data_IF_063896417092
#
_entry.id   IF_063896417092
#
_cell.length_a   1.000
_cell.length_b   1.000
_cell.length_c   1.000
_cell.angle_alpha   90.00
_cell.angle_beta   90.00
_cell.angle_gamma   90.00
#
_symmetry.space_group_name_H-M   'P 1'
#
loop_
_entity.id
_entity.type
_entity.pdbx_description
1 polymer ?
#
# COMPACT_ATOMS: atom_id res chain seq x y z
N UNK A 1 -0.70 16.48 13.08
CA UNK A 1 -2.18 17.09 12.29
C UNK A 1 -2.54 15.97 11.38
N UNK A 2 -3.89 16.25 11.31
CA UNK A 2 -4.63 15.50 10.50
C UNK A 2 -5.15 16.16 9.73
N UNK A 3 -5.24 14.66 8.39
CA UNK A 3 -5.93 15.40 7.45
C UNK A 3 -6.68 14.28 6.86
N UNK A 4 -8.02 14.24 6.42
CA UNK A 4 -8.66 13.13 5.91
C UNK A 4 -9.02 13.80 4.04
N UNK A 5 -8.64 12.35 3.66
CA UNK A 5 -9.67 12.53 2.25
C UNK A 5 -10.77 11.47 1.80
N UNK A 6 -11.33 12.06 1.21
CA UNK A 6 -12.82 10.87 0.27
C UNK A 6 -12.06 10.57 -1.13
N UNK A 7 -12.15 9.53 -1.23
CA UNK A 7 -11.71 8.13 -2.11
C UNK A 7 -12.95 8.31 -3.39
N UNK A 8 -12.71 9.26 -4.31
CA UNK A 8 -13.85 8.95 -5.90
C UNK A 8 -13.64 8.13 -5.96
N UNK A 9 -14.16 7.36 -7.11
CA UNK A 9 -14.52 6.16 -7.90
C UNK A 9 -13.16 6.49 -9.34
N UNK A 10 -13.11 7.33 -9.31
CA UNK A 10 -11.80 7.64 -10.61
C UNK A 10 -10.70 7.26 -10.01
N UNK A 11 -10.72 7.29 -8.75
CA UNK A 11 -9.30 7.49 -7.80
C UNK A 11 -8.31 8.36 -7.46
N UNK A 12 -9.44 9.69 -7.51
CA UNK A 12 -9.00 11.04 -7.32
C UNK A 12 -9.17 10.99 -5.77
N UNK A 13 -8.47 11.82 -4.92
CA UNK A 13 -8.49 11.92 -3.55
C UNK A 13 -9.17 13.78 -3.68
N UNK A 14 -10.24 14.05 -2.56
CA UNK A 14 -10.98 14.93 -2.42
C UNK A 14 -10.31 15.19 -1.20
N UNK A 15 -9.66 16.29 -0.31
CA UNK A 15 -9.07 16.95 1.12
C UNK A 15 -10.59 17.21 1.46
N UNK A 16 -10.71 16.51 2.51
CA UNK A 16 -12.31 16.65 3.37
C UNK A 16 -12.16 16.71 5.17
N UNK A 17 -12.52 17.68 5.72
CA UNK A 17 -12.55 18.03 7.31
C UNK A 17 -13.23 17.10 7.56
N UNK A 18 -12.81 15.64 8.34
CA UNK A 18 -13.08 14.68 8.70
C UNK A 18 -14.05 14.01 9.68
N UNK A 19 -15.47 14.16 10.44
CA UNK A 19 -16.08 13.86 11.94
C UNK A 19 -16.18 12.64 11.47
N UNK A 20 -16.59 12.01 12.63
CA UNK A 20 -17.05 10.49 13.04
C UNK A 20 -18.67 10.37 12.24
N UNK A 21 -19.42 12.04 12.02
CA UNK A 21 -20.91 11.43 11.46
C UNK A 21 -20.80 11.56 9.45
N UNK A 22 -19.31 11.80 9.07
CA UNK A 22 -19.15 11.91 7.60
C UNK A 22 -18.52 10.33 7.33
N UNK A 23 -18.75 9.35 8.16
CA UNK A 23 -18.19 8.35 7.62
C UNK A 23 -19.28 7.60 7.71
N UNK A 24 -20.00 7.54 6.35
CA UNK A 24 -21.17 7.07 5.37
C UNK A 24 -20.70 5.35 5.04
N UNK A 25 -21.22 4.41 5.20
CA UNK A 25 -21.64 3.14 4.72
C UNK A 25 -20.77 2.95 3.36
N UNK A 26 -21.33 3.79 2.69
CA UNK A 26 -20.89 3.79 1.05
C UNK A 26 -20.12 4.16 0.61
N UNK A 27 -18.94 4.85 1.69
CA UNK A 27 -17.59 5.91 1.30
C UNK A 27 -16.43 5.12 1.17
N UNK A 28 -15.55 5.12 1.10
CA UNK A 28 -13.83 4.70 1.65
C UNK A 28 -13.22 6.07 1.64
N UNK A 29 -12.56 6.25 2.67
CA UNK A 29 -11.68 6.93 3.41
C UNK A 29 -10.45 7.03 3.61
N UNK A 30 -9.48 8.13 3.05
CA UNK A 30 -8.24 7.74 4.10
C UNK A 30 -8.00 9.03 5.12
N UNK A 31 -7.52 8.33 5.94
CA UNK A 31 -7.15 9.67 7.29
C UNK A 31 -5.42 9.14 7.46
N UNK A 32 -4.56 10.71 7.65
CA UNK A 32 -3.31 10.31 6.99
C UNK A 32 -3.15 10.91 8.96
N UNK A 33 -2.37 10.12 9.90
CA UNK A 33 -2.52 10.76 11.21
C UNK A 33 -0.68 10.98 11.02
N UNK A 34 -0.26 12.22 11.22
CA UNK A 34 1.21 12.77 11.04
C UNK A 34 2.05 12.30 12.58
N UNK A 35 1.09 12.11 13.96
CA UNK A 35 1.61 11.93 15.27
C UNK A 35 1.65 10.43 15.40
N UNK A 36 0.83 9.42 15.06
CA UNK A 36 1.33 8.10 14.56
C UNK A 36 2.00 7.52 13.91
N UNK A 37 2.32 8.34 12.46
CA UNK A 37 2.83 8.07 11.58
C UNK A 37 1.94 6.82 10.95
N UNK A 38 0.41 7.10 11.29
CA UNK A 38 -0.31 6.19 10.43
C UNK A 38 -1.49 6.57 9.38
N UNK A 39 -1.55 5.81 8.27
CA UNK A 39 -2.65 6.04 7.53
C UNK A 39 -3.83 4.78 7.38
N UNK A 40 -5.16 5.70 7.97
CA UNK A 40 -5.82 4.63 8.19
C UNK A 40 -7.19 4.71 7.02
N UNK A 41 -6.99 3.30 6.35
CA UNK A 41 -8.01 3.27 5.01
C UNK A 41 -9.54 2.47 5.70
N UNK A 42 -10.20 3.82 5.75
CA UNK A 42 -11.22 3.42 6.66
C UNK A 42 -12.56 2.67 5.40
N UNK A 43 -13.08 1.35 5.23
CA UNK A 43 -13.84 0.98 4.12
C UNK A 43 -15.36 0.67 4.79
N UNK A 44 -16.72 1.32 4.53
CA UNK A 44 -17.48 1.11 4.88
C UNK A 44 -18.46 0.08 4.23
N UNK A 45 -18.94 -0.55 4.59
CA UNK A 45 -19.43 -1.92 4.53
C UNK A 45 -20.37 -1.70 2.97
N UNK A 46 -21.10 -0.69 2.79
CA UNK A 46 -21.79 -0.91 1.76
C UNK A 46 -21.22 -0.49 0.58
N UNK A 47 -19.88 0.16 0.62
CA UNK A 47 -18.86 0.29 -0.14
C UNK A 47 -18.56 -0.37 -1.77
N UNK A 48 -18.69 0.03 -2.65
CA UNK A 48 -18.80 -1.10 -4.00
C UNK A 48 -17.14 -1.99 -4.01
N UNK A 49 -16.85 -2.73 -4.45
CA UNK A 49 -15.39 -3.61 -4.16
C UNK A 49 -14.89 -2.94 -5.27
N UNK A 50 -14.65 -2.08 -5.86
CA UNK A 50 -14.30 -1.67 -7.26
C UNK A 50 -13.41 -0.49 -6.33
N UNK A 51 -14.58 0.65 -5.19
CA UNK A 51 -13.53 1.85 -4.60
C UNK A 51 -12.83 1.31 -3.57
N UNK A 52 -13.21 0.34 -2.99
CA UNK A 52 -12.38 -0.76 -1.76
C UNK A 52 -10.74 -1.07 -2.45
N UNK A 53 -11.17 -1.38 -3.39
CA UNK A 53 -9.61 -1.57 -4.28
C UNK A 53 -8.62 -0.06 -4.77
N UNK A 54 -10.00 0.93 -5.03
CA UNK A 54 -9.32 2.19 -5.41
C UNK A 54 -8.31 2.68 -4.29
N UNK A 55 -9.25 2.55 -3.31
CA UNK A 55 -8.97 3.04 -2.06
C UNK A 55 -7.40 2.73 -1.47
N UNK A 56 -7.53 1.14 -1.30
CA UNK A 56 -6.30 0.83 -1.39
C UNK A 56 -5.05 1.15 -2.03
N UNK A 57 -5.20 1.33 -3.76
CA UNK A 57 -4.21 1.79 -4.41
C UNK A 57 -3.95 3.10 -3.79
N UNK A 58 -4.65 3.84 -3.44
CA UNK A 58 -4.61 5.44 -2.95
C UNK A 58 -3.47 5.56 -2.04
N UNK A 59 -4.41 4.76 -0.45
CA UNK A 59 -3.71 4.89 0.83
C UNK A 59 -2.50 4.09 0.48
N UNK A 60 -1.42 3.46 -0.54
CA UNK A 60 -0.33 3.10 -1.01
C UNK A 60 0.62 4.05 -1.40
N UNK A 61 -0.25 5.21 -2.42
CA UNK A 61 0.54 6.07 -3.06
C UNK A 61 0.73 7.31 -1.74
N UNK A 62 -0.41 7.43 -1.20
CA UNK A 62 0.05 8.55 -0.02
C UNK A 62 1.09 7.42 0.85
N UNK A 63 1.10 6.60 1.52
CA UNK A 63 2.68 6.21 2.38
C UNK A 63 3.97 6.54 1.30
N UNK A 64 3.99 6.37 0.19
CA UNK A 64 5.19 6.37 -0.39
C UNK A 64 5.06 8.06 -0.76
N UNK A 65 3.93 9.09 -0.59
CA UNK A 65 4.23 10.70 -0.40
C UNK A 65 4.97 11.01 1.07
N UNK A 66 3.84 10.49 1.97
CA UNK A 66 4.59 10.31 2.72
C UNK A 66 5.46 10.29 4.03
N UNK A 67 5.87 9.41 3.36
CA UNK A 67 7.46 8.44 3.25
C UNK A 67 7.13 7.56 4.07
N UNK A 68 8.18 6.13 4.31
CA UNK A 68 8.62 4.77 4.56
C UNK A 68 7.83 4.96 6.29
N UNK A 69 7.80 6.29 6.64
CA UNK A 69 7.91 6.08 8.25
C UNK A 69 6.14 5.86 8.60
N UNK A 70 5.48 5.91 7.21
CA UNK A 70 3.84 5.89 7.59
C UNK A 70 3.57 4.68 7.26
N UNK A 71 2.95 4.15 7.85
CA UNK A 71 1.98 2.41 8.05
C UNK A 71 0.56 2.65 7.07
N UNK A 72 -0.45 1.63 6.55
CA UNK A 72 -0.86 1.96 6.47
C UNK A 72 -1.96 1.09 7.13
N UNK A 73 -3.37 1.27 7.94
CA UNK A 73 -3.85 0.30 8.54
C UNK A 73 -5.31 0.57 7.55
N UNK A 74 -5.66 -0.76 7.25
CA UNK A 74 -6.81 -0.53 6.85
C UNK A 74 -8.11 -1.52 7.54
N UNK A 75 -8.76 -0.09 7.88
CA UNK A 75 -10.28 -0.61 8.93
C UNK A 75 -11.65 -0.82 8.04
N UNK A 76 -12.31 -1.78 8.79
CA UNK A 76 -13.83 -2.06 8.17
C UNK A 76 -14.95 -1.23 9.19
N UNK A 77 -15.77 -0.64 8.51
CA UNK A 77 -17.07 -0.30 9.44
C UNK A 77 -17.92 -1.06 10.59
N UNK A 78 -17.33 -0.47 11.91
CA UNK A 78 -17.86 -1.17 12.77
C UNK A 78 -16.61 -2.26 13.86
N UNK A 79 -15.34 -2.44 13.07
CA UNK A 79 -14.40 -3.06 13.20
C UNK A 79 -13.20 -1.81 13.92
N UNK A 80 -13.60 -0.27 14.00
CA UNK A 80 -12.27 0.62 13.94
C UNK A 80 -11.95 0.77 15.71
N UNK A 81 -10.67 0.65 15.82
CA UNK A 81 -10.10 0.57 17.17
C UNK A 81 -10.08 2.24 17.37
N UNK A 82 -10.51 1.86 18.76
CA UNK A 82 -10.30 3.63 19.22
C UNK A 82 -9.29 4.65 19.29
N UNK A 83 -8.23 4.03 18.96
CA UNK A 83 -7.37 4.76 18.85
C UNK A 83 -7.29 5.49 17.23
N UNK A 84 -8.15 4.91 15.91
CA UNK A 84 -8.88 5.80 14.86
C UNK A 84 -9.90 6.99 15.31
N UNK A 85 -10.78 6.94 15.88
CA UNK A 85 -11.31 8.66 16.51
C UNK A 85 -10.96 9.63 17.09
N UNK A 86 -9.82 8.54 18.02
CA UNK A 86 -8.87 9.95 18.68
C UNK A 86 -7.55 10.65 17.99
N UNK A 87 -7.36 9.51 16.63
CA UNK A 87 -6.88 10.70 15.29
C UNK A 87 -7.63 11.31 14.78
N UNK A 88 -8.83 10.85 14.54
CA UNK A 88 -10.19 11.65 13.67
C UNK A 88 -10.50 13.21 14.31
N UNK A 89 -10.33 13.34 15.76
CA UNK A 89 -10.59 13.84 16.56
C UNK A 89 -9.49 15.41 16.82
N UNK A 90 -8.20 14.85 16.24
CA UNK A 90 -7.15 15.39 16.36
C UNK A 90 -6.59 15.56 17.90
N UNK A 91 -6.85 14.66 19.19
CA UNK A 91 -6.74 14.36 20.33
C UNK A 91 -5.46 13.28 20.54
N UNK A 92 -4.92 12.81 19.72
CA UNK A 92 -3.88 11.26 19.49
C UNK A 92 -3.20 11.78 20.59
N UNK A 93 -3.70 11.03 22.11
CA UNK A 93 -2.24 10.60 22.94
C UNK A 93 -1.68 9.03 22.69
N UNK A 94 -0.45 9.11 21.57
CA UNK A 94 -0.32 7.89 21.20
C UNK A 94 0.10 6.88 22.71
N UNK A 95 -1.26 5.81 22.80
CA UNK A 95 -0.95 4.40 23.75
C UNK A 95 -0.75 3.72 22.60
N UNK A 96 0.71 2.97 22.48
CA UNK A 96 1.01 1.78 21.95
C UNK A 96 0.62 0.78 22.06
N UNK A 97 -0.15 0.49 21.14
CA UNK A 97 -0.90 -0.91 21.59
C UNK A 97 0.20 -2.06 20.81
N UNK A 98 0.04 -2.98 22.18
CA UNK A 98 1.42 -3.78 22.57
C UNK A 98 0.77 -5.41 21.39
N UNK A 99 1.94 -5.59 21.55
CA UNK A 99 1.51 -7.40 20.16
C UNK A 99 0.82 -8.21 21.12
N UNK A 100 -0.01 -9.08 20.49
CA UNK A 100 -0.18 -10.05 21.03
C UNK A 100 0.57 -10.92 21.44
N UNK A 101 1.17 -11.13 23.15
CA UNK A 101 1.85 -12.36 23.23
C UNK A 101 2.90 -12.26 24.45
N UNK A 102 2.98 -10.60 25.34
CA UNK A 102 3.56 -10.21 26.38
C UNK A 102 2.81 -10.57 27.85
N UNK A 103 3.48 -11.28 28.54
CA UNK A 103 2.85 -11.72 29.81
C UNK A 103 2.57 -10.52 30.15
N UNK A 104 1.23 -10.31 31.08
CA UNK A 104 0.59 -9.13 31.80
C UNK A 104 1.43 -8.97 32.98
N UNK A 105 2.24 -7.69 33.74
CA UNK A 105 2.42 -7.48 34.74
C UNK A 105 1.47 -7.83 35.82
N UNK A 106 1.53 -7.97 36.88
CA UNK A 106 1.07 -8.80 38.26
C UNK A 106 0.25 -7.49 39.15
N UNK A 107 -0.93 -7.84 39.37
CA UNK A 107 -2.17 -6.37 39.49
C UNK A 107 -1.55 -5.60 41.03
N UNK A 108 -1.40 -4.57 40.78
CA UNK A 108 -1.22 -3.66 42.07
C UNK A 108 -2.12 -3.59 42.61
N UNK A 109 -2.24 -3.57 44.30
CA UNK A 109 -3.27 -4.13 44.70
C UNK A 109 -4.40 -3.08 45.21
N UNK A 110 -5.77 -3.23 45.60
CA UNK A 110 -6.82 -2.44 45.53
C UNK A 110 -6.44 -1.10 46.69
N UNK A 111 -6.44 -0.13 45.82
CA UNK A 111 -6.89 1.43 46.75
C UNK A 111 -8.64 1.78 46.82
N UNK A 112 -8.99 2.78 47.72
CA UNK A 112 -10.29 2.00 48.10
C UNK A 112 -11.85 2.78 47.72
N UNK A 113 -12.83 2.15 47.65
CA UNK A 113 -14.13 2.56 47.26
C UNK A 113 -14.48 4.13 48.19
N UNK A 114 -15.09 5.44 47.75
CA UNK A 114 -15.90 6.30 47.93
C UNK A 114 -17.49 6.16 47.16
N UNK A 115 -18.27 5.63 48.59
CA UNK A 115 -19.59 6.19 48.22
C UNK A 115 -20.42 7.03 47.84
N UNK A 116 -20.85 7.46 47.26
CA UNK A 116 -22.76 7.27 47.37
C UNK A 116 -23.46 6.95 46.06
N UNK A 117 -24.47 6.00 46.19
CA UNK A 117 -25.94 5.83 46.46
C UNK A 117 -26.91 6.70 45.14
N UNK A 118 -27.47 5.57 44.40
CA UNK A 118 -28.62 6.19 44.58
C UNK A 118 -29.28 4.95 43.48
N UNK A 119 -29.91 3.89 44.83
CA UNK A 119 -31.30 3.16 44.71
C UNK A 119 -32.04 3.27 43.37
N UNK A 120 -32.67 1.77 42.58
CA UNK A 120 -33.63 1.54 42.52
C UNK A 120 -33.82 0.48 41.84
N UNK A 121 -34.97 -0.03 42.01
CA UNK A 121 -35.17 -1.50 42.72
C UNK A 121 -35.63 -2.25 41.43
N UNK A 122 -35.03 -3.60 41.01
CA UNK A 122 -35.54 -5.14 41.26
C UNK A 122 -37.28 -4.61 40.17
N UNK A 123 -37.77 -6.12 39.49
CA UNK A 123 -37.04 -7.70 40.17
C UNK A 123 -36.80 -8.56 38.15
N UNK A 124 -36.32 -9.95 39.12
CA UNK A 124 -35.75 -11.05 37.78
C UNK A 124 -36.82 -11.85 37.62
N UNK A 125 -36.35 -12.64 36.58
CA UNK A 125 -36.38 -13.71 36.68
C UNK A 125 -35.74 -14.31 35.55
N UNK A 126 -34.96 -15.51 35.58
CA UNK A 126 -34.60 -16.06 34.35
C UNK A 126 -35.01 -17.90 34.32
N UNK A 127 -34.57 -18.91 33.65
CA UNK A 127 -35.12 -18.72 32.34
C UNK A 127 -36.05 -20.58 31.64
N UNK A 128 -36.34 -20.80 30.64
CA UNK A 128 -36.67 -22.62 30.56
C UNK A 128 -35.73 -22.48 29.39
N UNK A 129 -35.48 -23.64 29.64
CA UNK A 129 -35.03 -25.08 28.79
C UNK A 129 -36.29 -26.33 29.25
N UNK A 130 -36.50 -27.34 28.29
CA UNK A 130 -36.51 -27.82 27.32
C UNK A 130 -37.21 -28.35 26.52
N UNK A 131 -37.49 -29.12 25.17
CA UNK A 131 -36.75 -30.50 25.64
C UNK A 131 -36.30 -31.29 24.59
N UNK A 132 -35.88 -32.23 25.12
CA UNK A 132 -35.12 -34.05 24.11
C UNK A 132 -36.29 -34.20 23.28
N UNK A 133 -36.30 -34.48 22.88
CA UNK A 133 -36.12 -36.05 21.62
C UNK A 133 -35.55 -36.95 22.01
N UNK A 134 -35.99 -38.66 22.42
CA UNK A 134 -35.69 -39.69 22.55
C UNK A 134 -36.57 -40.59 21.09
N UNK A 135 -35.84 -41.79 20.69
CA UNK A 135 -36.40 -42.36 19.80
C UNK A 135 -35.84 -42.56 18.36
N UNK A 136 -35.34 -43.56 17.94
CA UNK A 136 -35.42 -44.85 18.14
C UNK A 136 -34.26 -45.96 17.13
N UNK A 137 -34.16 -46.91 18.16
CA UNK A 137 -33.24 -47.80 17.17
C UNK A 137 -33.43 -48.61 16.18
N UNK A 138 -33.19 -48.73 15.00
CA UNK A 138 -33.37 -50.04 13.85
C UNK A 138 -31.88 -50.54 13.25
N UNK A 139 -31.70 -51.35 13.67
CA UNK A 139 -31.18 -52.67 12.21
C UNK A 139 -29.41 -52.12 11.91
N UNK A 140 -28.42 -52.97 12.75
CA UNK A 140 -27.76 -53.76 11.61
C UNK A 140 -27.94 -54.12 10.51
N UNK A 141 -26.94 -53.82 10.11
CA UNK A 141 -26.42 -54.63 9.09
C UNK A 141 -24.73 -54.46 9.24
N UNK A 142 -24.09 -56.09 8.93
CA UNK A 142 -22.55 -55.98 9.48
C UNK A 142 -21.82 -55.30 7.91
N UNK A 143 -20.53 -54.90 7.85
CA UNK A 143 -19.98 -55.14 6.88
C UNK A 143 -18.63 -55.99 6.77
N UNK A 144 -18.17 -56.49 6.08
CA UNK A 144 -18.03 -57.78 5.32
C UNK A 144 -16.24 -57.46 6.24
N UNK A 145 -15.58 -59.11 6.63
CA UNK A 145 -14.20 -58.70 6.95
C UNK A 145 -13.09 -58.02 5.53
N UNK A 146 -12.68 -57.36 6.41
CA UNK A 146 -11.26 -56.46 5.99
C UNK A 146 -9.92 -57.41 5.74
N UNK A 147 -9.56 -57.67 4.28
CA UNK A 147 -7.93 -58.59 4.56
C UNK A 147 -7.14 -57.59 5.16
N UNK A 148 -6.67 -58.61 6.28
CA UNK A 148 -5.36 -58.41 6.46
C UNK A 148 -3.84 -57.66 5.78
N UNK A 149 -4.21 -56.50 5.68
CA UNK A 149 -3.06 -56.13 5.09
C UNK A 149 -1.55 -56.10 5.90
N UNK A 150 -0.48 -56.59 5.18
CA UNK A 150 0.51 -56.54 5.99
C UNK A 150 0.95 -55.82 6.11
N UNK A 151 1.95 -55.17 6.79
CA UNK A 151 2.79 -54.03 7.33
C UNK A 151 3.60 -53.63 5.89
N UNK A 152 3.49 -52.25 5.32
CA UNK A 152 4.60 -51.85 5.04
C UNK A 152 5.08 -51.65 5.18
N UNK A 153 6.66 -51.46 5.39
CA UNK A 153 7.73 -51.11 5.58
C UNK A 153 7.77 -49.50 4.96
N UNK A 154 7.85 -48.60 5.68
CA UNK A 154 8.00 -47.34 5.97
C UNK A 154 9.55 -46.86 5.02
N UNK A 155 9.58 -46.87 3.62
CA UNK A 155 11.02 -46.10 3.00
C UNK A 155 11.49 -44.86 3.83
N UNK A 156 12.83 -45.11 3.79
CA UNK A 156 13.74 -44.41 4.81
C UNK A 156 13.29 -42.83 4.22
N UNK A 157 13.01 -42.04 5.20
CA UNK A 157 13.03 -40.74 4.21
C UNK A 157 14.08 -40.62 3.80
N UNK A 158 14.11 -39.79 2.50
CA UNK A 158 15.10 -39.46 1.86
C UNK A 158 15.99 -38.34 2.46
N UNK A 159 17.15 -38.39 3.06
CA UNK A 159 17.94 -37.55 3.93
C UNK A 159 18.66 -36.85 2.58
N UNK A 160 18.10 -35.77 2.13
CA UNK A 160 18.24 -35.01 1.14
C UNK A 160 19.53 -34.05 1.87
N UNK A 161 20.61 -34.48 1.63
CA UNK A 161 21.93 -33.53 1.90
C UNK A 161 21.42 -32.34 1.69
N UNK A 162 21.49 -31.49 1.98
CA UNK A 162 21.75 -29.89 1.64
C UNK A 162 22.52 -29.92 0.26
N UNK A 163 21.99 -29.60 -0.90
CA UNK A 163 23.24 -28.92 -1.92
C UNK A 163 23.96 -28.15 -1.77
N UNK A 164 25.17 -28.08 -1.36
CA UNK A 164 26.40 -27.28 -1.25
C UNK A 164 25.81 -26.04 -2.28
N UNK A 165 25.74 -25.15 -2.69
CA UNK A 165 25.45 -24.20 -3.35
C UNK A 165 26.76 -23.41 -3.48
N UNK A 166 27.35 -23.68 -4.41
CA UNK A 166 29.13 -23.11 -4.49
C UNK A 166 29.00 -21.56 -4.25
N UNK A 167 29.51 -21.15 -3.07
CA UNK A 167 29.82 -20.01 -2.47
C UNK A 167 30.14 -19.01 -3.55
N UNK A 168 30.21 -18.19 -3.75
CA UNK A 168 31.18 -16.96 -4.43
C UNK A 168 32.34 -16.81 -3.80
N UNK A 169 33.47 -16.82 -4.47
CA UNK A 169 34.69 -15.79 -3.75
C UNK A 169 34.68 -14.10 -3.48
N UNK A 170 35.14 -13.64 -3.06
CA UNK A 170 35.16 -12.36 -2.52
C UNK A 170 35.66 -11.52 -3.91
N UNK A 171 36.39 -12.10 -4.34
CA UNK A 171 37.06 -11.61 -6.23
C UNK A 171 35.63 -11.72 -7.08
N UNK A 172 34.94 -12.97 -7.44
CA UNK A 172 34.02 -12.65 -8.10
C UNK A 172 32.67 -11.87 -7.52
N UNK A 173 32.55 -11.81 -6.60
CA UNK A 173 31.66 -10.56 -6.40
C UNK A 173 31.86 -9.05 -6.51
N UNK A 174 33.44 -8.69 -6.27
CA UNK A 174 33.91 -7.57 -6.83
C UNK A 174 34.27 -7.38 -8.53
N UNK A 175 33.72 -8.83 -9.13
CA UNK A 175 34.23 -8.46 -11.03
C UNK A 175 32.55 -7.87 -10.80
N UNK A 176 32.01 -8.88 -10.32
CA UNK A 176 30.24 -8.85 -11.01
C UNK A 176 29.63 -7.82 -10.52
N UNK A 177 30.33 -6.78 -9.42
CA UNK A 177 30.18 -4.90 -9.03
C UNK A 177 30.39 -4.42 -9.77
N UNK A 178 31.41 -5.01 -10.52
CA UNK A 178 32.24 -3.88 -11.32
C UNK A 178 31.39 -4.10 -12.53
N UNK A 179 31.28 -4.97 -12.98
CA UNK A 179 30.32 -5.07 -14.34
C UNK A 179 28.79 -4.34 -13.93
N UNK A 180 28.16 -4.71 -13.21
CA UNK A 180 26.62 -4.10 -12.69
C UNK A 180 27.17 -2.92 -12.87
N UNK A 181 28.18 -1.78 -12.73
CA UNK A 181 28.22 -0.61 -12.53
C UNK A 181 28.55 -0.21 -13.56
N UNK A 182 29.07 -0.89 -14.74
CA UNK A 182 29.26 -0.62 -16.75
C UNK A 182 27.95 -0.72 -16.69
N UNK A 183 27.29 -1.11 -16.17
CA UNK A 183 25.48 -1.23 -17.11
C UNK A 183 24.92 0.04 -16.85
N UNK A 184 24.30 0.64 -17.21
CA UNK A 184 23.59 1.34 -17.43
C UNK A 184 21.96 0.82 -16.39
N UNK A 185 21.26 1.68 -16.01
CA UNK A 185 20.07 1.61 -15.32
C UNK A 185 18.83 1.81 -17.10
N UNK A 186 17.79 1.22 -16.97
CA UNK A 186 17.05 1.40 -18.11
C UNK A 186 16.39 3.01 -18.12
N UNK A 187 16.18 3.79 -19.41
CA UNK A 187 15.53 4.94 -19.78
C UNK A 187 14.47 4.97 -18.39
N UNK A 188 14.16 5.95 -18.00
CA UNK A 188 13.19 6.39 -16.80
C UNK A 188 13.63 5.84 -15.55
N UNK A 189 14.39 4.98 -15.13
CA UNK A 189 14.97 4.37 -13.97
C UNK A 189 15.98 4.71 -13.41
N UNK A 190 16.51 4.91 -11.99
CA UNK A 190 17.50 5.15 -11.57
C UNK A 190 17.68 3.71 -10.65
N UNK A 191 18.99 3.23 -10.34
CA UNK A 191 19.63 1.90 -9.72
C UNK A 191 19.37 2.61 -8.38
N UNK A 192 19.19 1.86 -7.69
CA UNK A 192 18.91 2.24 -5.83
C UNK A 192 19.74 1.06 -4.93
N UNK A 193 19.02 -0.31 -5.45
CA UNK A 193 19.77 -0.88 -4.19
C UNK A 193 19.88 -2.33 -5.80
N UNK A 194 21.21 -3.12 -5.39
CA UNK A 194 21.70 -3.85 -5.91
C UNK A 194 22.01 -5.23 -4.71
N UNK A 195 21.27 -6.63 -4.93
CA UNK A 195 21.70 -7.73 -4.43
C UNK A 195 22.80 -8.59 -5.43
N UNK A 196 23.54 -9.02 -4.78
CA UNK A 196 24.78 -10.04 -5.33
C UNK A 196 24.39 -10.87 -4.24
N UNK A 197 24.54 -12.18 -4.78
CA UNK A 197 24.14 -13.34 -3.84
C UNK A 197 23.08 -13.02 -2.70
N UNK A 198 24.42 -13.33 -1.81
CA UNK A 198 23.72 -12.66 -0.16
C UNK A 198 24.05 -11.10 0.36
N UNK A 199 24.48 -10.76 -0.64
CA UNK A 199 24.90 -9.43 -0.01
C UNK A 199 24.16 -7.96 -0.77
N UNK A 200 23.59 -7.35 -0.13
CA UNK A 200 23.37 -5.93 -0.28
C UNK A 200 24.01 -4.80 -0.45
N UNK A 201 23.71 -4.12 -1.84
CA UNK A 201 24.38 -2.82 -2.38
C UNK A 201 23.50 -1.93 -2.22
N UNK A 202 23.96 -0.47 -2.11
CA UNK A 202 23.24 0.65 -2.40
C UNK A 202 23.65 1.60 -3.34
N UNK A 203 23.49 2.56 -4.22
CA UNK A 203 24.42 3.41 -4.85
C UNK A 203 24.01 4.52 -4.07
N UNK A 204 25.67 4.85 -4.15
CA UNK A 204 25.77 6.33 -3.35
C UNK A 204 26.02 7.27 -4.55
N UNK A 205 25.91 8.85 -4.23
CA UNK A 205 26.60 9.92 -4.75
C UNK A 205 27.93 10.64 -4.24
N UNK A 206 28.61 10.18 -4.92
CA UNK A 206 29.78 11.12 -4.86
C UNK A 206 30.01 12.41 -5.28
N UNK A 207 29.70 13.61 -4.49
CA UNK A 207 29.74 14.55 -5.25
C UNK A 207 31.32 15.32 -5.17
N UNK A 208 31.52 15.40 -6.50
CA UNK A 208 33.23 15.97 -5.83
C UNK A 208 33.31 17.34 -7.46
N UNK A 209 33.38 18.47 -6.36
CA UNK A 209 33.55 19.70 -7.05
C UNK A 209 35.26 20.07 -7.07
N UNK A 210 34.69 19.23 -8.57
CA UNK A 210 36.45 19.59 -9.47
C UNK A 210 36.27 21.17 -9.84
N UNK A 211 37.37 22.07 -9.71
CA UNK A 211 37.45 23.33 -10.84
C UNK A 211 35.75 24.02 -11.00
N UNK A 212 35.31 24.01 -9.85
CA UNK A 212 33.64 24.85 -9.54
C UNK A 212 32.74 23.72 -10.78
N UNK A 213 33.28 22.47 -11.24
CA UNK A 213 31.75 22.17 -11.63
C UNK A 213 31.67 20.94 -10.74
N UNK A 214 30.41 20.58 -10.29
CA UNK A 214 30.23 19.65 -9.95
C UNK A 214 30.34 18.20 -10.62
N UNK A 215 30.99 17.45 -9.96
CA UNK A 215 30.81 16.31 -10.64
C UNK A 215 30.35 15.00 -10.01
N UNK A 216 29.09 14.61 -10.25
CA UNK A 216 27.92 14.02 -9.41
C UNK A 216 28.79 12.38 -9.93
N UNK A 217 29.09 11.69 -9.29
CA UNK A 217 29.47 10.15 -9.51
C UNK A 217 28.88 9.04 -8.55
N UNK A 218 27.99 8.39 -9.06
CA UNK A 218 27.52 7.19 -8.76
C UNK A 218 28.39 5.75 -8.29
N UNK A 219 28.11 5.19 -7.15
CA UNK A 219 28.88 4.24 -7.12
C UNK A 219 28.05 3.26 -6.30
N UNK A 220 28.61 1.78 -6.50
CA UNK A 220 27.65 0.83 -5.81
C UNK A 220 28.53 0.33 -4.15
N UNK A 221 28.21 0.73 -3.26
CA UNK A 221 28.54 0.37 -2.31
C UNK A 221 28.20 -0.69 -1.03
N UNK A 222 28.51 -1.41 -0.21
CA UNK A 222 28.33 -2.42 0.37
C UNK A 222 27.47 -2.26 1.66
N UNK A 223 25.96 -2.29 2.30
CA UNK A 223 25.55 -2.22 3.21
C UNK A 223 25.63 -3.02 4.21
N UNK A 224 26.70 -2.33 4.98
CA UNK A 224 26.92 -2.90 6.29
C UNK A 224 26.36 -4.02 7.02
N UNK A 225 25.28 -3.16 7.27
CA UNK A 225 24.17 -3.72 8.01
C UNK A 225 22.65 -3.74 7.99
N UNK A 226 22.27 -4.84 6.78
CA UNK A 226 21.26 -4.84 6.15
C UNK A 226 19.53 -5.37 7.27
N UNK A 227 18.81 -4.83 7.01
CA UNK A 227 17.86 -4.52 8.13
C UNK A 227 17.11 -6.06 8.26
N UNK A 228 17.25 -6.69 9.35
CA UNK A 228 16.74 -8.14 9.54
C UNK A 228 15.04 -8.65 9.00
N UNK A 229 15.13 -9.54 8.54
CA UNK A 229 13.00 -9.68 8.36
C UNK A 229 12.79 -9.48 7.27
N UNK A 230 11.64 -9.81 6.54
CA UNK A 230 10.92 -9.63 5.43
C UNK A 230 10.54 -8.37 5.16
N UNK A 231 10.90 -8.11 3.62
CA UNK A 231 10.54 -6.80 3.38
C UNK A 231 10.11 -6.68 2.32
N UNK A 232 9.27 -5.98 1.72
CA UNK A 232 8.78 -6.01 0.83
C UNK A 232 9.27 -4.75 -0.32
N UNK A 233 9.75 -4.60 -1.83
CA UNK A 233 10.57 -3.60 -2.14
C UNK A 233 9.29 -2.83 -3.32
N UNK A 234 8.34 -1.90 -2.13
CA UNK A 234 6.90 -1.70 -3.25
C UNK A 234 7.69 -0.44 -3.72
N UNK A 235 7.27 -0.13 -4.65
CA UNK A 235 7.83 1.16 -5.80
C UNK A 235 9.07 0.94 -6.43
N UNK A 236 9.46 -0.60 -6.54
CA UNK A 236 10.60 -0.84 -7.39
C UNK A 236 10.41 -2.02 -7.94
N UNK A 237 11.25 -1.43 -9.62
CA UNK A 237 11.05 -2.78 -10.22
C UNK A 237 12.73 -4.03 -10.11
N UNK A 238 12.14 -4.68 -9.73
CA UNK A 238 12.92 -5.60 -10.02
C UNK A 238 13.60 -6.15 -11.30
N UNK A 239 15.06 -5.94 -11.86
CA UNK A 239 15.60 -6.64 -12.75
C UNK A 239 16.86 -7.52 -13.14
N UNK A 240 16.39 -8.76 -13.62
CA UNK A 240 17.76 -9.82 -13.40
C UNK A 240 18.79 -9.35 -14.36
N UNK A 241 20.11 -8.56 -13.83
CA UNK A 241 21.20 -8.81 -15.11
C UNK A 241 21.72 -10.38 -15.25
N UNK A 242 21.51 -11.27 -16.38
CA UNK A 242 22.56 -12.16 -16.96
C UNK A 242 23.19 -11.94 -18.15
N UNK A 243 24.52 -12.23 -17.89
CA UNK A 243 25.67 -12.49 -19.02
C UNK A 243 25.84 -13.55 -18.74
N UNK A 244 26.40 -14.18 -19.92
CA UNK A 244 27.14 -15.43 -20.61
C UNK A 244 27.02 -16.81 -19.75
N UNK A 245 25.21 -17.06 -19.32
CA UNK A 245 24.71 -17.93 -18.83
C UNK A 245 24.28 -17.60 -17.20
N UNK A 246 24.95 -16.21 -16.81
CA UNK A 246 25.32 -16.14 -14.98
C UNK A 246 24.64 -15.13 -15.01
N UNK A 247 23.91 -15.29 -13.64
CA UNK A 247 23.16 -14.38 -12.73
C UNK A 247 24.15 -13.50 -12.18
N UNK A 248 24.28 -12.01 -13.03
CA UNK A 248 25.11 -10.94 -11.85
C UNK A 248 24.67 -10.89 -10.71
N UNK A 249 23.44 -10.58 -10.97
CA UNK A 249 22.42 -9.56 -9.41
C UNK A 249 21.50 -9.12 -10.11
N UNK A 250 20.78 -8.74 -8.82
CA UNK A 250 19.06 -8.62 -9.48
C UNK A 250 19.25 -7.22 -8.91
N UNK A 251 18.84 -6.17 -9.38
CA UNK A 251 18.91 -4.85 -9.15
C UNK A 251 17.16 -4.31 -8.64
N UNK A 252 17.00 -3.43 -7.99
CA UNK A 252 15.96 -2.65 -7.50
C UNK A 252 16.03 -0.94 -7.98
N UNK A 253 15.29 -1.20 -9.15
CA UNK A 253 15.16 0.81 -10.40
C UNK A 253 13.96 0.90 -9.69
N UNK A 254 13.82 2.39 -9.38
CA UNK A 254 12.96 3.48 -9.16
C UNK A 254 12.89 4.24 -10.57
N UNK A 255 11.46 4.62 -10.38
CA UNK A 255 11.19 5.20 -11.69
C UNK A 255 11.83 6.85 -11.15
N UNK A 256 12.32 7.03 -12.35
CA UNK A 256 12.75 8.77 -12.18
C UNK A 256 11.73 9.69 -12.36
N UNK A 257 11.66 11.10 -11.78
CA UNK A 257 10.26 11.70 -11.73
C UNK A 257 10.03 11.82 -13.11
N UNK A 258 10.68 11.78 -14.59
CA UNK A 258 11.13 12.60 -15.78
C UNK A 258 9.87 11.34 -16.56
N UNK A 259 10.44 10.19 -16.02
CA UNK A 259 9.37 8.61 -16.20
C UNK A 259 8.19 8.34 -16.17
N UNK A 260 7.78 8.92 -14.84
CA UNK A 260 6.55 9.30 -14.08
C UNK A 260 5.51 10.16 -14.78
N UNK A 261 6.27 11.24 -14.88
CA UNK A 261 5.64 12.58 -15.34
C UNK A 261 5.39 12.63 -16.87
N UNK A 262 6.36 11.67 -17.77
CA UNK A 262 6.47 11.51 -19.19
C UNK A 262 5.24 11.21 -19.93
N UNK A 263 3.79 10.61 -19.72
CA UNK A 263 2.96 9.96 -20.00
C UNK A 263 1.53 11.05 -19.46
N UNK A 264 1.70 11.62 -17.65
CA UNK A 264 1.04 12.98 -17.80
C UNK A 264 1.18 14.05 -18.36
N UNK A 265 2.79 14.24 -18.81
CA UNK A 265 3.06 15.65 -19.32
C UNK A 265 2.48 15.50 -20.82
N UNK A 266 2.44 14.24 -21.46
CA UNK A 266 1.90 13.93 -22.98
C UNK A 266 0.03 13.84 -23.09
N UNK A 267 -0.10 13.66 -21.75
CA UNK A 267 -1.83 13.70 -21.63
C UNK A 267 -2.29 15.23 -21.34
N UNK A 268 -1.54 15.19 -20.51
CA UNK A 268 -1.80 17.31 -20.13
C UNK A 268 -1.91 17.96 -21.68
N UNK A 269 -0.76 17.72 -22.49
CA UNK A 269 -0.34 18.78 -23.80
C UNK A 269 -1.51 18.54 -24.94
N UNK A 270 -2.25 17.06 -24.91
CA UNK A 270 -2.85 16.55 -25.75
C UNK A 270 -3.86 17.14 -25.51
N UNK A 271 -4.83 17.42 -23.72
CA UNK A 271 -5.92 17.84 -23.54
C UNK A 271 -5.71 19.66 -23.54
N UNK A 272 -4.39 20.07 -23.45
CA UNK A 272 -4.56 21.47 -23.61
C UNK A 272 -4.76 21.85 -24.80
N UNK A 273 -4.06 21.35 -25.73
CA UNK A 273 -4.13 21.35 -27.01
C UNK A 273 -5.57 21.24 -27.87
N UNK A 274 -6.35 20.42 -27.42
CA UNK A 274 -7.92 20.04 -27.71
C UNK A 274 -8.73 21.30 -27.22
N UNK A 275 -8.66 21.50 -26.00
CA UNK A 275 -8.98 22.84 -25.32
C UNK A 275 -8.60 24.04 -25.96
N UNK A 276 -7.59 24.21 -26.48
CA UNK A 276 -7.12 25.83 -27.40
C UNK A 276 -7.53 25.50 -28.66
N UNK A 277 -7.73 24.25 -29.37
CA UNK A 277 -8.48 24.42 -30.34
C UNK A 277 -10.27 24.32 -30.44
N UNK A 278 -10.67 24.01 -29.51
CA UNK A 278 -11.87 24.26 -28.92
C UNK A 278 -12.16 25.59 -28.85
N UNK A 279 -11.24 26.47 -27.99
CA UNK A 279 -11.59 28.10 -27.99
C UNK A 279 -11.73 28.74 -28.86
N UNK A 280 -10.29 28.47 -29.68
CA UNK A 280 -10.14 29.07 -31.56
C UNK A 280 -11.46 28.79 -32.37
N UNK A 281 -11.79 27.78 -32.44
CA UNK A 281 -13.11 27.09 -33.38
C UNK A 281 -14.58 28.35 -32.80
N UNK A 282 -14.59 28.26 -31.38
CA UNK A 282 -15.53 29.09 -30.93
C UNK A 282 -15.34 30.71 -31.30
N UNK A 283 -14.06 31.15 -30.77
CA UNK A 283 -14.37 32.61 -31.38
C UNK A 283 -14.11 32.85 -32.70
N UNK A 284 -13.97 32.03 -34.01
CA UNK A 284 -14.06 32.04 -35.24
C UNK A 284 -15.59 31.73 -35.83
N UNK A 285 -16.25 30.98 -34.92
CA UNK A 285 -17.50 30.81 -35.47
C UNK A 285 -18.50 32.17 -35.14
N UNK A 286 -17.75 32.55 -33.90
CA UNK A 286 -18.59 34.32 -33.47
C UNK A 286 -18.11 35.35 -34.49
N UNK A 287 -17.07 35.28 -35.13
CA UNK A 287 -16.07 36.38 -35.99
C UNK A 287 -17.27 35.88 -37.10
N UNK A 288 -17.44 35.05 -37.76
CA UNK A 288 -18.54 34.49 -39.04
C UNK A 288 -19.51 34.78 -38.52
N UNK A 289 -20.20 34.01 -37.95
CA UNK A 289 -21.88 34.87 -37.45
C UNK A 289 -21.91 36.57 -37.39
N UNK A 290 -21.28 36.97 -36.79
CA UNK A 290 -20.46 38.81 -36.89
C UNK A 290 -21.13 39.27 -38.31
N UNK A 291 -20.15 38.44 -38.94
CA UNK A 291 -19.68 39.20 -40.24
C UNK A 291 -20.85 38.89 -41.34
N UNK A 292 -21.83 37.94 -41.06
CA UNK A 292 -22.73 37.48 -42.03
C UNK A 292 -23.69 38.75 -41.49
N UNK A 293 -24.53 39.09 -40.17
CA UNK A 293 -25.33 39.74 -39.48
C UNK A 293 -25.13 41.46 -40.04
N UNK A 294 -23.55 41.59 -40.11
CA UNK A 294 -23.50 43.29 -40.82
C UNK A 294 -23.38 42.70 -42.32
N UNK A 295 -23.91 41.96 -42.98
CA UNK A 295 -24.03 41.90 -44.73
C UNK A 295 -25.42 41.64 -44.89
N UNK A 296 -26.20 41.22 -44.19
CA UNK A 296 -27.97 41.28 -44.00
C UNK A 296 -28.35 42.88 -43.59
N UNK A 297 -27.82 43.41 -42.91
CA UNK A 297 -28.36 45.00 -42.48
C UNK A 297 -28.11 46.00 -43.87
N UNK A 298 -26.84 45.41 -44.12
CA UNK A 298 -26.64 46.83 -45.60
C UNK A 298 -27.49 46.36 -47.02
N UNK A 299 -28.20 45.32 -47.27
CA UNK A 299 -29.01 44.90 -48.07
C UNK A 299 -30.18 45.35 -48.03
N UNK A 300 -30.79 45.68 -46.48
CA UNK A 300 -32.12 46.33 -46.56
C UNK A 300 -32.06 48.07 -46.78
N UNK A 301 -31.18 48.47 -46.93
CA UNK A 301 -31.17 50.22 -46.96
C UNK A 301 -31.09 50.78 -48.84
N UNK A 302 -31.06 49.67 -49.74
CA UNK A 302 -31.16 49.94 -50.91
C UNK A 302 -32.77 50.03 -51.29
N UNK A 303 -33.39 50.31 -51.02
CA UNK A 303 -34.97 50.59 -51.91
C UNK A 303 -35.73 51.58 -51.64
#
# INVERSE_FOLDING_TARGET
>A
MVVGYDVQEDGTLQEVELTKDDLQATRVVCVVDDETKSIYLWKGSQAGIRRKFIGARVATNLRTEYGFHFKVRPLDEGEEPPTFFTALNGTTAATRVLKPGEAAPPPSPPKPKSKDETETAAPSTPPPKPPTQKTKTTTSTAPPPRPQTKPAQRPPAPTTAPSTGKVATPSEIGEMIQELQETDPPEGYQRELVIVYNQLYTVAEHKTAVFGKEKVERRIEKVKDPPEGTFMAEGFIPRVIVKEGRVLGIELLKGTPDAILSPIKAEMKERLGDLISFFRSEVEAEAMKKSDEKKSKKKLVAK
#
